data_IF_247667527999
#
_entry.id   IF_247667527999
#
_cell.length_a   1.000
_cell.length_b   1.000
_cell.length_c   1.000
_cell.angle_alpha   90.00
_cell.angle_beta   90.00
_cell.angle_gamma   90.00
#
_symmetry.space_group_name_H-M   'P 1'
#
loop_
_entity.id
_entity.type
_entity.pdbx_description
1 polymer ?
#
# COMPACT_ATOMS: atom_id res chain seq x y z
N UNK A 1 -6.38 16.09 22.17
CA UNK A 1 -5.38 17.61 22.10
C UNK A 1 -4.85 17.20 20.90
N UNK A 2 -4.39 18.13 19.92
CA UNK A 2 -3.72 17.89 19.30
C UNK A 2 -2.28 18.30 19.44
N UNK A 3 -1.50 17.63 19.78
CA UNK A 3 -0.24 17.68 20.08
C UNK A 3 0.18 17.96 18.93
N UNK A 4 0.79 19.46 19.58
CA UNK A 4 1.97 20.37 18.71
C UNK A 4 2.74 19.55 18.22
N UNK A 5 3.66 19.77 17.00
CA UNK A 5 4.76 19.27 15.99
C UNK A 5 5.95 19.45 16.85
N UNK A 6 6.05 20.17 17.51
CA UNK A 6 7.24 20.94 18.33
C UNK A 6 7.44 19.99 19.77
N UNK A 7 6.05 19.23 20.16
CA UNK A 7 6.44 18.72 21.66
C UNK A 7 7.07 16.97 20.84
N UNK A 8 6.06 16.64 19.37
CA UNK A 8 6.61 15.51 19.14
C UNK A 8 8.19 15.36 18.40
N UNK A 9 8.58 16.47 17.82
CA UNK A 9 10.37 16.45 17.36
C UNK A 9 11.34 16.89 18.70
N UNK A 10 10.66 17.38 19.73
CA UNK A 10 11.55 17.22 21.19
C UNK A 10 11.54 16.09 22.32
N UNK A 11 10.22 15.36 21.72
CA UNK A 11 10.57 13.73 22.63
C UNK A 11 10.61 12.62 21.87
N UNK A 12 10.96 12.45 20.24
CA UNK A 12 11.05 11.80 19.53
C UNK A 12 12.78 10.93 19.83
N UNK A 13 12.58 9.74 19.93
CA UNK A 13 13.97 9.00 20.57
C UNK A 13 15.15 9.30 19.08
N UNK A 14 14.69 9.22 18.03
CA UNK A 14 16.19 9.62 17.13
C UNK A 14 15.78 11.41 16.59
N UNK A 15 17.19 11.36 16.16
CA UNK A 15 17.08 12.56 16.20
C UNK A 15 16.56 12.92 14.45
N UNK A 16 16.71 11.82 13.54
CA UNK A 16 16.31 11.63 12.19
C UNK A 16 14.60 12.03 12.12
N UNK A 17 14.03 11.82 12.97
CA UNK A 17 12.58 11.95 13.10
C UNK A 17 12.15 13.49 13.82
N UNK A 18 12.81 14.24 14.86
CA UNK A 18 12.67 15.26 15.51
C UNK A 18 14.23 16.34 14.93
N UNK A 19 15.19 16.66 15.38
CA UNK A 19 16.30 17.62 15.12
C UNK A 19 16.86 17.85 13.77
N UNK A 20 16.67 16.69 12.95
CA UNK A 20 17.34 16.42 11.94
C UNK A 20 15.91 15.91 10.61
N UNK A 21 14.62 16.25 11.31
CA UNK A 21 13.57 16.00 10.01
C UNK A 21 13.76 16.84 9.30
N UNK A 22 13.74 18.14 8.87
CA UNK A 22 13.67 18.66 8.07
C UNK A 22 14.90 18.97 6.74
N UNK A 23 15.76 17.95 7.23
CA UNK A 23 16.99 17.61 6.58
C UNK A 23 16.45 16.18 5.90
N UNK A 24 16.08 15.64 6.20
CA UNK A 24 15.35 13.99 5.41
C UNK A 24 13.76 13.78 5.58
N UNK A 25 13.33 14.95 5.64
CA UNK A 25 11.64 14.36 5.15
C UNK A 25 11.55 14.08 4.35
N UNK A 26 11.94 13.93 2.94
CA UNK A 26 12.30 13.41 1.83
C UNK A 26 12.27 11.90 1.40
N UNK A 27 12.86 11.06 2.93
CA UNK A 27 13.34 9.87 2.80
C UNK A 27 12.13 9.48 3.43
N UNK A 28 11.18 10.16 3.92
CA UNK A 28 9.99 9.54 4.56
C UNK A 28 9.07 8.85 3.80
N UNK A 29 9.11 9.30 2.49
CA UNK A 29 8.37 8.93 1.29
C UNK A 29 8.63 7.98 1.13
N UNK A 30 9.85 6.68 1.41
CA UNK A 30 10.80 5.41 0.85
C UNK A 30 10.67 4.87 2.22
N UNK A 31 11.35 5.71 3.32
CA UNK A 31 11.69 4.70 4.23
C UNK A 31 10.61 4.82 5.53
N UNK A 32 9.46 5.23 5.32
CA UNK A 32 8.67 5.22 6.50
C UNK A 32 7.77 3.89 6.17
N UNK A 33 7.02 3.79 7.65
CA UNK A 33 6.17 2.35 7.39
C UNK A 33 5.11 2.38 6.31
N UNK A 34 4.19 3.50 5.76
CA UNK A 34 3.80 4.22 5.12
C UNK A 34 4.58 3.78 3.50
N UNK A 35 5.66 4.42 3.38
CA UNK A 35 6.36 3.98 2.21
C UNK A 35 6.55 2.84 1.81
N UNK A 36 7.14 1.96 2.91
CA UNK A 36 7.11 0.70 2.84
C UNK A 36 5.85 -0.40 2.98
N UNK A 37 4.67 0.05 3.04
CA UNK A 37 3.62 -0.60 2.44
C UNK A 37 3.01 0.09 1.12
N UNK A 38 3.38 0.78 0.76
CA UNK A 38 3.14 1.61 -0.72
C UNK A 38 3.61 0.72 -1.67
N UNK A 39 4.99 0.53 -1.15
CA UNK A 39 6.04 -0.26 -2.47
C UNK A 39 5.46 -1.69 -2.20
N UNK A 40 4.66 -2.40 -1.39
CA UNK A 40 4.24 -3.49 -1.34
C UNK A 40 3.12 -3.72 -2.09
N UNK A 41 2.55 -2.56 -1.65
CA UNK A 41 1.07 -2.50 -2.62
C UNK A 41 1.49 -2.24 -4.47
N UNK A 42 2.39 -1.56 -4.19
CA UNK A 42 2.78 -1.99 -5.52
C UNK A 42 3.56 -2.77 -6.14
N UNK A 43 4.03 -3.89 -5.39
CA UNK A 43 4.75 -4.73 -6.37
C UNK A 43 4.18 -5.77 -6.36
N UNK A 44 2.75 -5.81 -5.56
CA UNK A 44 1.51 -6.77 -5.73
C UNK A 44 0.56 -6.39 -6.90
N UNK A 45 0.53 -5.55 -6.80
CA UNK A 45 -0.21 -4.90 -7.81
C UNK A 45 0.41 -5.28 -9.57
N UNK A 46 1.47 -4.56 -9.60
CA UNK A 46 2.91 -4.80 -10.53
C UNK A 46 2.78 -6.62 -11.13
N UNK A 47 3.02 -7.30 -10.06
CA UNK A 47 2.75 -9.29 -9.85
C UNK A 47 1.58 -9.22 -10.28
N UNK A 48 0.35 -9.31 -9.55
CA UNK A 48 -0.82 -9.23 -10.62
C UNK A 48 -0.53 -8.92 -11.98
N UNK A 49 -0.78 -8.05 -12.43
CA UNK A 49 -0.95 -7.07 -13.93
C UNK A 49 0.21 -8.08 -14.71
N UNK A 50 1.52 -8.57 -14.08
CA UNK A 50 2.60 -9.45 -14.68
C UNK A 50 1.88 -10.94 -15.21
N UNK A 51 0.81 -11.30 -14.47
CA UNK A 51 0.36 -12.65 -14.17
C UNK A 51 -0.47 -12.70 -15.06
N UNK A 52 -1.52 -11.73 -15.21
CA UNK A 52 -2.53 -11.55 -16.10
C UNK A 52 -1.62 -10.97 -17.45
N UNK A 53 -0.74 -10.69 -17.88
CA UNK A 53 -0.08 -10.93 -18.53
C UNK A 53 0.44 -11.90 -19.26
N UNK A 54 0.86 -13.20 -18.61
CA UNK A 54 1.58 -14.23 -18.69
C UNK A 54 0.64 -15.07 -19.69
N UNK A 55 0.80 -16.28 -21.27
CA UNK A 55 0.06 -16.45 -21.41
C UNK A 55 -0.10 -17.75 -21.34
N UNK A 56 1.04 -18.19 -20.53
CA UNK A 56 1.74 -19.37 -19.81
C UNK A 56 0.36 -19.72 -18.35
N UNK A 57 -0.18 -19.10 -17.80
CA UNK A 57 -1.10 -18.58 -16.65
C UNK A 57 -2.53 -18.43 -16.61
N UNK A 58 -3.26 -19.85 -17.46
CA UNK A 58 -4.35 -19.93 -17.95
C UNK A 58 -5.74 -19.36 -17.29
N UNK A 59 -5.56 -19.56 -15.61
CA UNK A 59 -6.26 -19.18 -14.15
C UNK A 59 -6.52 -17.36 -14.34
N UNK A 60 -5.12 -16.76 -14.75
CA UNK A 60 -5.86 -15.26 -14.42
C UNK A 60 -5.86 -14.77 -15.94
N UNK A 61 -7.35 -14.49 -16.27
CA UNK A 61 -7.21 -13.63 -17.81
C UNK A 61 -6.66 -12.44 -17.87
N UNK A 62 -6.48 -12.14 -19.28
CA UNK A 62 -5.69 -10.56 -19.28
C UNK A 62 -6.65 -9.25 -18.82
N UNK A 63 -6.22 -8.63 -18.27
CA UNK A 63 -7.25 -7.32 -17.73
C UNK A 63 -7.53 -6.36 -18.67
N UNK A 64 -8.42 -6.51 -18.61
CA UNK A 64 -8.91 -4.99 -19.62
C UNK A 64 -8.01 -3.72 -19.04
N UNK A 65 -8.32 -2.75 -19.96
CA UNK A 65 -7.69 -1.41 -20.22
C UNK A 65 -8.39 -0.42 -19.22
N UNK A 66 -9.80 -0.88 -18.63
CA UNK A 66 -10.43 -0.30 -17.54
C UNK A 66 -9.79 -0.67 -16.41
N UNK A 67 -9.48 -1.97 -15.77
CA UNK A 67 -9.08 -2.91 -15.01
C UNK A 67 -7.61 -2.06 -14.63
N UNK A 68 -6.84 -2.23 -15.50
CA UNK A 68 -5.32 -1.71 -15.53
C UNK A 68 -5.06 -0.14 -15.13
N UNK A 69 -5.64 0.74 -15.60
CA UNK A 69 -5.61 2.13 -15.15
C UNK A 69 -6.46 2.24 -13.75
N UNK A 70 -7.53 1.81 -13.50
CA UNK A 70 -8.01 1.52 -11.86
C UNK A 70 -6.79 1.27 -10.87
N UNK A 71 -6.11 -0.25 -11.56
CA UNK A 71 -4.88 -0.60 -10.59
C UNK A 71 -3.68 0.26 -10.79
N UNK A 72 -3.56 0.77 -11.77
CA UNK A 72 -2.76 1.93 -11.73
C UNK A 72 -2.75 2.87 -10.62
N UNK A 73 -4.21 3.56 -10.60
CA UNK A 73 -4.85 4.53 -9.86
C UNK A 73 -4.98 4.16 -8.61
N UNK A 74 -4.75 3.15 -7.95
CA UNK A 74 -4.43 2.42 -6.61
C UNK A 74 -3.40 3.03 -6.29
N UNK A 75 -2.13 1.95 -6.83
CA UNK A 75 -0.43 2.20 -6.77
C UNK A 75 -0.17 3.74 -6.40
N UNK A 76 -0.71 4.43 -7.53
CA UNK A 76 -0.38 5.68 -7.60
C UNK A 76 -0.91 6.88 -6.51
N UNK A 77 -2.22 6.64 -6.18
CA UNK A 77 -3.02 7.16 -5.01
C UNK A 77 -2.77 6.96 -3.15
N UNK A 78 -1.95 5.90 -3.86
CA UNK A 78 -2.26 5.41 -2.23
C UNK A 78 -1.37 6.34 -1.58
N UNK A 79 -2.17 6.51 -0.26
CA UNK A 79 -1.60 7.74 0.98
C UNK A 79 -1.35 7.17 2.13
N UNK A 80 -1.65 7.61 3.25
CA UNK A 80 -1.53 7.89 4.94
C UNK A 80 -2.90 7.18 5.14
N UNK A 81 -4.04 7.04 4.62
CA UNK A 81 -5.22 6.38 5.12
C UNK A 81 -5.22 5.72 4.79
N UNK A 82 -4.60 5.12 3.28
CA UNK A 82 -4.43 3.53 3.38
C UNK A 82 -3.75 2.99 4.16
N UNK A 83 -2.71 3.07 4.16
CA UNK A 83 -1.63 2.71 4.95
C UNK A 83 -1.96 2.88 6.92
N UNK A 84 -2.80 3.79 6.67
CA UNK A 84 -3.50 3.47 8.53
C UNK A 84 -4.97 1.91 7.85
N UNK A 85 -5.32 1.64 7.56
CA UNK A 85 -6.10 0.86 6.74
C UNK A 85 -5.40 -0.79 6.60
N UNK A 86 -4.52 -0.49 5.89
CA UNK A 86 -3.48 -1.79 6.49
C UNK A 86 -3.26 -1.77 8.37
N UNK A 87 -2.72 -0.98 8.28
CA UNK A 87 -2.28 -0.96 10.22
C UNK A 87 -3.46 -1.62 10.79
N UNK A 88 -5.17 -1.22 10.22
CA UNK A 88 -5.90 -1.95 11.33
C UNK A 88 -6.36 -3.73 11.06
N UNK A 89 -5.49 -4.05 9.54
CA UNK A 89 -6.07 -5.29 9.39
C UNK A 89 -5.30 -5.62 9.70
N UNK A 90 -4.29 -5.84 9.73
CA UNK A 90 -2.34 -6.34 10.40
C UNK A 90 -2.66 -6.75 12.02
N UNK A 91 -3.61 -5.23 13.10
CA UNK A 91 -3.88 -5.60 14.52
C UNK A 91 -4.70 -6.96 14.54
N UNK A 92 -5.37 -7.44 13.11
CA UNK A 92 -6.51 -8.55 13.73
C UNK A 92 -5.30 -10.14 12.88
N UNK A 93 -4.50 -9.84 11.59
CA UNK A 93 -3.53 -10.98 11.30
C UNK A 93 -2.27 -10.93 11.74
N UNK A 94 -1.83 -9.98 13.10
CA UNK A 94 -0.47 -9.74 13.44
C UNK A 94 0.48 -10.09 12.07
N UNK A 95 0.26 -9.85 10.89
CA UNK A 95 1.13 -10.41 9.87
C UNK A 95 0.93 -8.99 8.60
N UNK A 96 1.94 -8.19 8.33
CA UNK A 96 2.41 -6.77 7.64
C UNK A 96 1.53 -7.11 6.16
N UNK A 97 2.41 -8.31 5.92
CA UNK A 97 2.01 -8.57 4.32
C UNK A 97 0.69 -9.37 3.96
N UNK A 98 0.41 -9.85 5.06
CA UNK A 98 -1.04 -10.88 4.63
C UNK A 98 -1.95 -9.66 4.60
N UNK A 99 -2.02 -8.53 5.87
CA UNK A 99 -2.37 -7.07 5.78
C UNK A 99 -2.74 -6.64 4.23
N UNK A 100 -1.71 -6.54 3.91
CA UNK A 100 -2.01 -6.00 2.08
C UNK A 100 -2.60 -6.65 1.31
N UNK A 101 -2.63 -8.30 1.42
CA UNK A 101 -3.20 -8.73 0.63
C UNK A 101 -5.14 -8.65 1.01
N UNK A 102 -5.22 -8.69 2.05
CA UNK A 102 -6.64 -8.38 2.72
C UNK A 102 -7.08 -7.08 1.86
N UNK A 103 -5.97 -5.76 2.46
CA UNK A 103 -6.34 -4.36 1.92
C UNK A 103 -6.58 -4.19 0.03
N UNK A 104 -5.96 -5.47 -0.49
CA UNK A 104 -6.02 -5.45 -2.00
C UNK A 104 -7.33 -6.36 -2.09
N UNK A 105 -7.78 -7.34 -1.54
CA UNK A 105 -8.70 -7.96 -1.94
C UNK A 105 -9.96 -6.96 -1.63
N UNK A 106 -9.78 -6.32 -0.85
CA UNK A 106 -10.72 -5.13 0.04
C UNK A 106 -11.42 -4.21 -1.53
N UNK A 107 -10.58 -3.39 -1.96
CA UNK A 107 -10.49 -2.81 -3.03
C UNK A 107 -10.84 -3.19 -4.39
N UNK A 108 -10.20 -4.49 -4.64
CA UNK A 108 -10.19 -5.00 -5.86
C UNK A 108 -11.42 -5.94 -6.15
N UNK A 109 -12.59 -6.55 -4.97
CA UNK A 109 -13.75 -6.59 -4.68
C UNK A 109 -14.85 -6.11 -5.91
N UNK A 110 -14.44 -4.71 -5.95
CA UNK A 110 -15.31 -3.94 -7.02
C UNK A 110 -15.55 -3.84 -8.11
N UNK A 111 -14.25 -4.82 -8.59
CA UNK A 111 -13.73 -4.96 -10.05
C UNK A 111 -14.12 -6.10 -10.66
N UNK A 112 -14.96 -6.02 -11.96
CA UNK A 112 -15.54 -7.01 -12.28
C UNK A 112 -15.01 -8.22 -13.02
N UNK A 113 -13.50 -7.97 -13.53
CA UNK A 113 -12.40 -8.72 -13.72
C UNK A 113 -12.09 -9.56 -13.05
N UNK A 114 -11.67 -9.24 -11.58
CA UNK A 114 -11.43 -9.54 -10.45
C UNK A 114 -12.15 -10.59 -9.74
N UNK A 115 -13.39 -9.74 -9.58
CA UNK A 115 -14.28 -10.35 -8.93
C UNK A 115 -14.49 -12.29 -9.21
N UNK A 116 -14.20 -12.82 -10.48
CA UNK A 116 -14.33 -14.17 -10.88
C UNK A 116 -12.92 -15.10 -10.08
N UNK A 117 -11.90 -14.14 -9.99
CA UNK A 117 -10.32 -14.98 -9.55
C UNK A 117 -10.49 -14.92 -7.89
N UNK A 118 -11.88 -14.56 -7.17
CA UNK A 118 -11.36 -14.59 -5.64
C UNK A 118 -12.40 -15.49 -5.16
N UNK A 119 -12.91 -16.31 -5.68
CA UNK A 119 -14.28 -17.26 -5.41
C UNK A 119 -13.26 -18.69 -5.21
#
# INVERSE_FOLDING_TARGET
MPSDSADAALTALSPLDGRYAGKVVALAEHFSECGLIRNRVRAEIEWLTALADEPGVTEVAPFSASTRAQLSELSNGFGPADAARVKAIERTTNHDVKAVEYWLRERLAALPDLARASA
#
